data_IF_307376785817
#
_entry.id   IF_307376785817
#
_cell.length_a   1.000
_cell.length_b   1.000
_cell.length_c   1.000
_cell.angle_alpha   90.00
_cell.angle_beta   90.00
_cell.angle_gamma   90.00
#
_symmetry.space_group_name_H-M   'P 1'
#
loop_
_entity.id
_entity.type
_entity.pdbx_description
1 polymer ?
#
# COMPACT_ATOMS: atom_id res chain seq x y z
N UNK A 1 12.01 12.77 21.35
CA UNK A 1 11.35 12.00 20.87
C UNK A 1 10.91 13.07 19.71
N UNK A 2 9.84 14.60 20.04
CA UNK A 2 10.03 15.00 19.46
C UNK A 2 10.53 15.86 18.35
N UNK A 3 12.03 16.40 18.31
CA UNK A 3 12.66 16.92 17.36
C UNK A 3 13.27 15.38 16.51
N UNK A 4 13.54 14.30 16.75
CA UNK A 4 13.47 13.43 15.85
C UNK A 4 13.01 12.95 15.14
N UNK A 5 10.90 12.93 15.38
CA UNK A 5 10.14 12.88 14.42
C UNK A 5 10.09 14.38 13.11
N UNK A 6 10.45 15.06 14.18
CA UNK A 6 10.06 16.45 12.80
C UNK A 6 11.66 16.58 12.09
N UNK A 7 12.51 16.18 12.57
CA UNK A 7 14.07 15.57 11.65
C UNK A 7 13.80 14.84 10.58
N UNK A 8 12.79 13.54 10.49
CA UNK A 8 12.34 12.47 10.13
C UNK A 8 11.38 13.05 9.17
N UNK A 9 10.07 13.60 9.65
CA UNK A 9 9.43 14.31 9.14
C UNK A 9 9.45 15.20 7.72
N UNK A 10 11.12 15.79 8.09
CA UNK A 10 11.47 16.63 7.42
C UNK A 10 11.97 15.96 6.00
N UNK A 11 12.63 15.08 6.09
CA UNK A 11 13.25 14.46 4.79
C UNK A 11 12.62 13.64 3.85
N UNK A 12 11.33 13.38 4.75
CA UNK A 12 10.05 12.17 4.37
C UNK A 12 9.45 12.99 3.18
N UNK A 13 8.83 13.90 3.67
CA UNK A 13 7.86 15.00 2.97
C UNK A 13 8.26 15.29 1.48
N UNK A 14 9.90 15.56 1.21
CA UNK A 14 9.99 15.01 0.15
C UNK A 14 9.71 14.47 -0.83
N UNK A 15 10.21 13.06 -0.08
CA UNK A 15 9.66 12.00 -0.76
C UNK A 15 8.12 11.24 -0.98
N UNK A 16 7.69 11.98 0.18
CA UNK A 16 6.21 12.50 -0.20
C UNK A 16 5.33 12.80 -1.50
N UNK A 17 6.07 14.12 -1.50
CA UNK A 17 5.56 14.93 -2.86
C UNK A 17 5.55 14.04 -3.89
N UNK A 18 6.92 13.60 -3.88
CA UNK A 18 7.21 12.67 -5.71
C UNK A 18 6.14 11.53 -5.38
N UNK A 19 5.59 10.66 -4.47
CA UNK A 19 5.10 9.84 -4.30
C UNK A 19 3.63 10.33 -4.86
N UNK A 20 2.95 11.12 -4.34
CA UNK A 20 1.51 11.68 -4.74
C UNK A 20 1.90 12.34 -6.32
N UNK A 21 2.75 13.21 -6.69
CA UNK A 21 3.46 13.55 -7.88
C UNK A 21 2.74 12.46 -9.05
N UNK A 22 4.02 11.51 -8.53
CA UNK A 22 3.86 9.71 -9.33
C UNK A 22 2.72 9.41 -9.25
N UNK A 23 1.65 9.31 -8.31
CA UNK A 23 0.37 8.59 -7.88
C UNK A 23 -0.85 9.42 -8.92
N UNK A 24 -0.52 10.80 -9.10
CA UNK A 24 -1.45 11.47 -9.63
C UNK A 24 -1.30 11.56 -10.86
N UNK A 25 -0.06 11.58 -11.45
CA UNK A 25 0.49 11.05 -12.89
C UNK A 25 0.31 9.70 -13.44
N UNK A 26 0.30 8.71 -12.41
CA UNK A 26 -0.18 7.89 -12.70
C UNK A 26 -1.77 7.12 -13.18
N UNK A 27 -2.83 7.96 -12.11
CA UNK A 27 -4.04 8.23 -12.48
C UNK A 27 -4.40 8.93 -13.66
N UNK A 28 -4.07 10.14 -13.91
CA UNK A 28 -4.10 11.17 -15.33
C UNK A 28 -4.02 10.03 -16.54
N UNK A 29 -2.71 9.45 -16.57
CA UNK A 29 -2.37 8.69 -17.46
C UNK A 29 -3.41 7.68 -18.02
N UNK A 30 -3.84 6.87 -16.72
CA UNK A 30 -4.71 5.93 -17.06
C UNK A 30 -6.34 6.63 -17.74
N UNK A 31 -6.10 7.24 -17.02
CA UNK A 31 -7.79 8.07 -17.68
C UNK A 31 -7.24 8.45 -19.34
N UNK A 32 -6.55 9.07 -19.43
CA UNK A 32 -6.30 9.54 -20.69
C UNK A 32 -6.05 8.42 -21.60
N UNK A 33 -5.50 7.20 -21.63
CA UNK A 33 -5.93 5.78 -21.89
C UNK A 33 -7.08 5.27 -21.96
N UNK A 34 -7.82 5.15 -21.37
CA UNK A 34 -9.10 5.14 -21.08
C UNK A 34 -10.09 5.54 -22.23
N UNK A 35 -9.89 6.92 -22.40
CA UNK A 35 -10.72 8.08 -22.88
C UNK A 35 -10.28 7.68 -24.37
N UNK A 36 -9.00 7.64 -25.09
CA UNK A 36 -8.74 6.98 -26.22
C UNK A 36 -8.98 5.33 -26.38
N UNK A 37 -9.24 4.49 -26.04
CA UNK A 37 -9.41 3.50 -25.85
C UNK A 37 -11.13 2.94 -25.85
N UNK A 38 -12.07 4.03 -25.28
CA UNK A 38 -13.23 4.26 -25.76
C UNK A 38 -13.32 5.20 -27.17
N UNK A 39 -12.77 5.91 -27.57
CA UNK A 39 -12.67 6.99 -28.61
C UNK A 39 -12.28 5.89 -29.79
N UNK A 40 -11.93 4.80 -29.57
CA UNK A 40 -11.64 3.85 -30.92
C UNK A 40 -12.07 2.17 -31.10
N UNK A 41 -12.54 2.05 -29.20
CA UNK A 41 -13.17 0.65 -29.62
C UNK A 41 -14.21 1.09 -28.25
N UNK A 42 -15.64 0.69 -29.08
CA UNK A 42 -16.59 0.95 -28.78
C UNK A 42 -17.31 0.25 -27.90
N UNK A 43 -16.77 -0.15 -26.24
CA UNK A 43 -16.68 -0.98 -25.52
C UNK A 43 -17.70 -0.65 -24.66
N UNK A 44 -18.51 -1.71 -23.97
CA UNK A 44 -19.76 -1.13 -23.33
C UNK A 44 -19.72 -0.75 -22.13
N UNK A 45 -18.12 -1.19 -21.29
CA UNK A 45 -18.39 -1.54 -20.06
C UNK A 45 -17.04 -0.36 -19.39
N UNK A 46 -17.28 0.24 -18.61
CA UNK A 46 -15.94 1.20 -18.01
C UNK A 46 -15.41 0.69 -16.92
N UNK A 47 -14.24 0.11 -16.69
CA UNK A 47 -13.57 0.02 -15.52
C UNK A 47 -12.29 1.18 -15.02
N UNK A 48 -12.44 1.27 -13.48
CA UNK A 48 -11.28 2.50 -13.41
C UNK A 48 -10.31 1.83 -13.56
N UNK A 49 -9.29 1.89 -14.67
CA UNK A 49 -7.78 1.61 -15.07
C UNK A 49 -7.10 2.36 -14.17
N UNK A 50 -7.25 4.00 -14.21
CA UNK A 50 -6.62 4.92 -13.50
C UNK A 50 -6.57 4.57 -12.38
N UNK A 51 -7.31 4.22 -11.17
CA UNK A 51 -7.29 4.51 -9.96
C UNK A 51 -6.57 2.90 -9.41
N UNK A 52 -6.87 2.29 -10.43
CA UNK A 52 -6.14 0.29 -10.05
C UNK A 52 -4.60 0.69 -10.54
N UNK A 53 -4.41 1.07 -11.18
CA UNK A 53 -2.67 1.67 -12.03
C UNK A 53 -2.51 1.99 -10.87
N UNK A 54 -3.27 3.31 -10.30
CA UNK A 54 -2.61 3.97 -9.06
C UNK A 54 -2.20 3.44 -8.06
N UNK A 55 -3.29 2.44 -7.72
CA UNK A 55 -3.78 1.90 -6.19
C UNK A 55 -2.03 0.57 -6.40
N UNK A 56 -2.00 0.06 -7.45
CA UNK A 56 -0.78 -0.81 -7.64
C UNK A 56 0.47 -0.04 -7.65
N UNK A 57 0.44 1.35 -7.77
CA UNK A 57 1.75 1.77 -7.79
C UNK A 57 2.01 2.19 -6.69
N UNK A 58 1.12 3.04 -5.43
CA UNK A 58 1.01 3.52 -4.33
C UNK A 58 1.42 2.14 -3.44
N UNK A 59 0.52 0.80 -3.37
CA UNK A 59 1.51 -0.35 -2.92
C UNK A 59 2.71 -0.49 -2.98
N UNK A 60 3.36 -0.56 -4.69
CA UNK A 60 4.64 -0.71 -4.74
C UNK A 60 5.71 0.45 -4.22
N UNK A 61 4.77 1.63 -4.36
CA UNK A 61 6.04 2.55 -3.40
C UNK A 61 5.72 2.59 -1.84
N UNK A 62 4.61 2.20 -0.98
CA UNK A 62 4.61 1.98 0.26
C UNK A 62 5.66 0.87 0.38
N UNK A 63 5.68 -0.42 0.13
CA UNK A 63 6.26 -1.64 0.50
C UNK A 63 7.47 -1.47 -0.08
N UNK A 64 8.16 -1.37 -0.82
CA UNK A 64 9.28 -1.19 -1.61
C UNK A 64 10.05 -0.20 -1.13
N UNK A 65 9.65 1.00 -1.55
CA UNK A 65 10.21 2.37 -0.91
C UNK A 65 9.74 2.27 0.67
N UNK A 66 9.24 2.23 1.16
CA UNK A 66 8.86 2.07 2.88
C UNK A 66 9.92 0.92 3.35
N UNK A 67 10.06 -0.30 3.03
CA UNK A 67 11.17 -1.42 3.26
C UNK A 67 12.47 -1.06 3.47
N UNK A 68 13.03 -0.07 1.84
CA UNK A 68 14.22 0.29 1.57
C UNK A 68 14.58 1.75 2.43
N UNK A 69 13.65 2.07 2.53
CA UNK A 69 13.79 3.77 3.73
C UNK A 69 14.11 3.17 5.03
N UNK A 70 13.54 2.36 5.28
CA UNK A 70 13.30 2.31 7.00
C UNK A 70 14.77 1.16 7.01
N UNK A 71 14.94 0.56 6.06
CA UNK A 71 15.92 -0.16 5.94
C UNK A 71 17.40 0.41 6.07
N UNK A 72 17.53 1.62 5.34
CA UNK A 72 18.80 2.42 5.45
C UNK A 72 18.57 3.67 6.16
N UNK A 73 17.86 4.47 6.63
CA UNK A 73 17.49 5.05 7.52
C UNK A 73 18.28 4.28 8.77
N UNK A 74 18.08 2.93 9.26
CA UNK A 74 18.12 2.37 10.22
C UNK A 74 19.66 2.00 10.68
N UNK A 75 20.62 2.08 9.72
CA UNK A 75 22.01 2.17 9.41
C UNK A 75 22.45 3.25 9.69
N UNK A 76 21.94 4.61 8.70
CA UNK A 76 22.78 5.57 9.31
C UNK A 76 22.07 6.02 10.42
N UNK A 77 20.95 5.59 11.11
CA UNK A 77 20.73 6.78 12.44
C UNK A 77 21.73 5.45 13.57
N UNK A 78 22.33 4.26 13.34
CA UNK A 78 22.85 3.69 14.36
C UNK A 78 24.14 4.31 13.97
N UNK A 79 24.79 4.25 12.82
CA UNK A 79 26.12 4.62 12.47
C UNK A 79 26.13 6.45 13.05
N UNK A 80 25.34 7.15 12.92
CA UNK A 80 25.25 8.85 13.83
C UNK A 80 25.27 8.52 15.43
N UNK A 81 25.08 7.52 15.46
CA UNK A 81 25.50 7.18 17.24
C UNK A 81 23.91 7.21 17.89
N UNK A 82 22.57 7.88 16.82
CA UNK A 82 21.33 7.62 17.68
C UNK A 82 20.84 6.16 18.66
N UNK A 83 20.50 6.54 19.51
CA UNK A 83 20.00 5.23 20.51
C UNK A 83 18.46 4.48 19.74
N UNK A 84 19.04 3.41 19.06
CA UNK A 84 17.83 2.52 18.61
C UNK A 84 16.45 2.32 19.11
N UNK A 85 16.08 2.49 20.55
CA UNK A 85 14.92 2.46 21.30
C UNK A 85 14.14 3.52 21.29
N UNK A 86 14.56 5.04 20.58
CA UNK A 86 14.09 6.33 20.27
C UNK A 86 13.71 6.40 18.87
N UNK A 87 14.53 5.55 17.78
CA UNK A 87 14.57 5.62 16.50
C UNK A 87 13.64 5.32 15.52
N UNK A 88 13.25 3.99 16.09
CA UNK A 88 12.30 3.06 15.66
C UNK A 88 10.76 3.36 16.20
N UNK A 89 10.31 3.85 17.35
CA UNK A 89 9.04 3.93 17.43
C UNK A 89 8.87 5.60 16.98
N UNK A 90 9.51 6.41 16.68
CA UNK A 90 9.18 7.79 15.90
C UNK A 90 9.43 7.33 14.39
N UNK A 91 9.98 6.82 13.95
CA UNK A 91 10.08 6.25 12.50
C UNK A 91 8.81 5.52 12.13
N UNK A 92 8.13 4.67 12.85
CA UNK A 92 7.05 3.70 12.83
C UNK A 92 5.79 4.91 12.47
N UNK A 93 5.98 5.84 13.40
CA UNK A 93 4.86 7.05 13.21
C UNK A 93 4.87 7.91 12.33
N UNK A 94 6.43 8.15 11.61
CA UNK A 94 6.03 8.86 10.80
C UNK A 94 6.04 8.14 9.43
N UNK A 95 6.44 6.79 9.27
CA UNK A 95 5.75 5.98 8.23
C UNK A 95 4.41 5.64 7.98
N UNK A 96 3.43 5.38 9.28
CA UNK A 96 2.06 5.58 9.16
C UNK A 96 1.60 6.65 8.84
N UNK A 97 2.31 8.17 8.97
CA UNK A 97 1.10 9.48 8.97
C UNK A 97 1.54 9.28 7.18
N UNK A 98 2.63 9.16 6.60
CA UNK A 98 2.97 8.42 4.92
C UNK A 98 1.71 7.71 4.29
N UNK A 99 1.78 6.83 5.24
CA UNK A 99 0.99 5.54 4.26
C UNK A 99 -0.86 6.15 4.38
N UNK A 100 -1.11 6.80 5.76
CA UNK A 100 -2.60 7.00 5.87
C UNK A 100 -2.63 8.13 4.41
N UNK A 101 -2.17 9.44 4.87
CA UNK A 101 -1.61 10.46 3.42
C UNK A 101 -1.72 9.94 2.07
N UNK A 102 -0.88 8.55 1.94
CA UNK A 102 -1.00 8.21 0.27
C UNK A 102 -2.27 7.77 0.18
N UNK A 103 -2.97 6.54 1.04
CA UNK A 103 -4.17 5.91 1.11
C UNK A 103 -5.27 6.91 1.09
N UNK A 104 -5.13 7.98 1.48
CA UNK A 104 -5.80 9.17 0.61
C UNK A 104 -6.08 9.82 0.27
N UNK A 105 -4.66 10.48 -0.34
CA UNK A 105 -4.75 11.08 -1.78
C UNK A 105 -5.46 9.95 -2.71
N UNK A 106 -5.02 8.50 -2.11
CA UNK A 106 -5.91 7.50 -3.80
C UNK A 106 -7.24 7.40 -3.73
N UNK A 107 -7.51 7.68 -2.58
CA UNK A 107 -8.98 7.46 -2.09
C UNK A 107 -9.79 8.90 -2.72
N UNK A 108 -9.29 10.11 -2.52
CA UNK A 108 -9.22 11.41 -3.34
C UNK A 108 -9.33 11.26 -4.76
N UNK A 109 -7.71 10.62 -5.62
CA UNK A 109 -8.07 10.34 -6.94
C UNK A 109 -8.72 9.24 -7.61
N UNK A 110 -9.55 8.57 -7.18
CA UNK A 110 -10.63 7.74 -6.99
C UNK A 110 -12.32 8.70 -7.04
N UNK A 111 -12.18 9.26 -6.34
CA UNK A 111 -13.00 10.05 -6.33
C UNK A 111 -12.93 11.01 -7.51
N UNK A 112 -12.05 11.85 -7.69
CA UNK A 112 -11.67 12.60 -8.93
C UNK A 112 -12.10 11.64 -10.49
N UNK A 113 -11.72 10.85 -10.37
CA UNK A 113 -11.78 9.87 -11.75
C UNK A 113 -13.15 9.20 -11.65
N UNK A 114 -14.18 8.79 -10.42
CA UNK A 114 -15.68 9.08 -10.81
C UNK A 114 -16.01 9.78 -11.58
N UNK A 115 -15.99 10.93 -10.76
CA UNK A 115 -16.58 12.28 -10.95
C UNK A 115 -16.50 13.22 -12.24
N UNK A 116 -14.81 12.50 -12.88
CA UNK A 116 -14.83 12.71 -14.35
C UNK A 116 -15.24 12.03 -15.31
N UNK A 117 -15.55 10.53 -15.26
CA UNK A 117 -16.25 9.83 -15.65
C UNK A 117 -17.56 10.12 -15.93
N UNK A 118 -18.60 10.58 -14.82
CA UNK A 118 -19.36 10.52 -14.81
C UNK A 118 -20.13 12.03 -15.43
N UNK A 119 -19.29 12.97 -15.87
CA UNK A 119 -19.56 13.94 -16.73
C UNK A 119 -18.56 13.66 -18.45
N UNK A 120 -17.41 12.72 -18.43
CA UNK A 120 -17.15 12.67 -20.25
C UNK A 120 -18.07 11.67 -20.55
N UNK A 121 -19.08 10.62 -19.59
CA UNK A 121 -19.35 9.52 -20.12
C UNK A 121 -20.88 8.99 -19.47
N UNK A 122 -21.65 10.11 -19.96
CA UNK A 122 -23.38 9.55 -18.87
C UNK A 122 -23.53 8.15 -19.34
N UNK A 123 -24.34 7.35 -18.50
CA UNK A 123 -24.89 6.29 -18.70
C UNK A 123 -24.26 5.15 -19.07
N UNK A 124 -23.21 5.08 -18.56
CA UNK A 124 -22.19 3.79 -19.01
C UNK A 124 -21.29 3.21 -17.74
N UNK A 125 -22.01 3.47 -16.80
CA UNK A 125 -21.38 3.66 -15.21
C UNK A 125 -21.76 1.44 -15.05
N UNK A 126 -20.32 0.92 -14.76
CA UNK A 126 -21.15 -0.55 -13.80
C UNK A 126 -20.75 0.13 -12.06
N UNK A 127 -22.74 0.64 -11.75
CA UNK A 127 -23.15 0.33 -10.52
C UNK A 127 -22.22 -0.74 -9.54
N UNK A 128 -21.45 -1.88 -10.54
CA UNK A 128 -20.96 -2.51 -9.07
C UNK A 128 -19.53 -2.55 -9.34
N UNK A 129 -18.64 -1.53 -9.10
CA UNK A 129 -17.70 -2.09 -8.94
C UNK A 129 -16.95 -1.93 -7.29
N UNK A 130 -16.75 -2.90 -6.24
CA UNK A 130 -17.10 -3.10 -5.19
C UNK A 130 -16.18 -2.06 -4.61
N UNK A 131 -14.55 -2.37 -5.15
CA UNK A 131 -13.56 -0.77 -4.54
C UNK A 131 -14.32 0.53 -3.74
N UNK A 132 -15.55 0.67 -4.43
CA UNK A 132 -15.88 2.08 -4.22
C UNK A 132 -17.09 2.19 -3.26
N UNK A 133 -17.69 1.34 -3.18
CA UNK A 133 -18.69 0.67 -2.15
C UNK A 133 -17.78 0.52 -0.29
N UNK A 134 -16.85 -0.06 -0.71
CA UNK A 134 -15.95 -0.80 0.72
C UNK A 134 -14.98 0.43 0.84
N UNK A 135 -14.37 1.20 0.15
CA UNK A 135 -13.58 2.10 0.86
C UNK A 135 -13.75 3.31 1.36
N UNK A 136 -13.89 3.25 2.54
CA UNK A 136 -14.58 3.94 3.93
C UNK A 136 -13.71 4.21 4.58
N UNK A 137 -13.73 5.87 4.97
CA UNK A 137 -12.47 6.65 5.95
C UNK A 137 -11.97 5.43 6.81
N UNK A 138 -12.65 4.63 7.46
CA UNK A 138 -12.29 3.70 8.67
C UNK A 138 -11.23 2.65 7.92
N UNK A 139 -11.38 2.36 6.74
CA UNK A 139 -10.73 1.54 6.05
C UNK A 139 -9.39 1.79 5.96
N UNK A 140 -9.18 3.52 5.26
CA UNK A 140 -8.25 3.83 4.97
C UNK A 140 -7.10 3.61 6.13
N UNK A 141 -7.88 4.05 7.54
CA UNK A 141 -6.67 4.07 8.95
C UNK A 141 -6.68 2.30 8.77
N UNK A 142 -7.36 1.32 8.31
CA UNK A 142 -7.31 -0.08 8.93
C UNK A 142 -6.04 -0.70 8.06
N UNK A 143 -6.11 -0.23 6.88
CA UNK A 143 -5.07 -0.50 5.83
C UNK A 143 -3.99 0.32 5.71
N UNK A 144 -3.99 1.33 6.02
CA UNK A 144 -2.73 1.98 6.25
C UNK A 144 -1.92 1.60 7.54
N UNK A 145 -2.34 0.94 8.68
CA UNK A 145 -1.71 0.28 9.62
C UNK A 145 -1.47 -0.81 9.64
N UNK A 146 -1.85 -1.97 8.83
CA UNK A 146 -1.36 -3.35 8.41
C UNK A 146 -0.35 -2.96 7.55
N UNK A 147 -0.72 -2.03 6.12
CA UNK A 147 0.87 -1.54 5.25
C UNK A 147 2.40 -0.89 5.59
N UNK A 148 1.93 -0.52 7.26
CA UNK A 148 3.05 -0.12 7.64
C UNK A 148 3.65 -0.98 8.83
N UNK A 149 3.11 -2.06 9.58
CA UNK A 149 3.10 -3.32 9.99
C UNK A 149 4.04 -4.33 8.31
N UNK A 150 3.44 -4.42 7.58
CA UNK A 150 4.22 -5.20 6.54
C UNK A 150 5.39 -4.02 6.11
N UNK A 151 5.52 -3.06 6.23
CA UNK A 151 7.02 -2.78 5.28
C UNK A 151 7.77 -2.67 6.70
N UNK A 152 7.79 -2.69 7.60
CA UNK A 152 8.37 -2.78 9.08
C UNK A 152 8.80 -3.96 9.41
N UNK A 153 8.03 -5.04 9.04
CA UNK A 153 8.25 -6.53 9.19
C UNK A 153 9.36 -6.76 7.74
N UNK A 154 8.71 -6.73 6.65
CA UNK A 154 9.54 -6.73 5.39
C UNK A 154 10.64 -5.75 5.73
N UNK A 155 10.71 -4.58 5.87
CA UNK A 155 12.16 -4.58 6.37
C UNK A 155 13.29 -4.83 6.93
N UNK A 156 12.42 -5.78 8.31
CA UNK A 156 13.53 -6.58 9.47
C UNK A 156 13.67 -7.79 8.57
N UNK A 157 13.24 -7.96 7.97
CA UNK A 157 13.04 -9.51 7.28
C UNK A 157 14.35 -9.71 6.31
N UNK A 158 14.41 -8.18 5.63
CA UNK A 158 15.13 -8.29 4.18
C UNK A 158 16.30 -7.86 4.97
N UNK A 159 16.43 -7.04 6.20
CA UNK A 159 17.85 -7.12 6.58
C UNK A 159 18.34 -8.04 7.44
N UNK A 160 17.77 -8.97 8.09
CA UNK A 160 17.90 -10.65 8.48
C UNK A 160 18.70 -11.49 7.57
N UNK A 161 17.93 -11.63 6.42
CA UNK A 161 17.96 -12.58 5.47
C UNK A 161 18.66 -11.93 4.14
N UNK A 162 19.89 -12.35 3.84
CA UNK A 162 20.87 -12.07 2.27
C UNK A 162 19.91 -12.06 1.40
N UNK A 163 19.37 -13.14 1.20
CA UNK A 163 18.57 -13.66 0.15
C UNK A 163 16.80 -12.73 0.46
N UNK A 164 16.36 -11.97 1.42
CA UNK A 164 15.27 -11.49 1.85
C UNK A 164 14.49 -10.69 0.67
N UNK A 165 15.71 -9.81 -0.30
CA UNK A 165 14.84 -9.30 -1.31
C UNK A 165 14.39 -9.52 -2.33
N UNK A 166 14.82 -10.85 -2.53
CA UNK A 166 14.31 -11.71 -3.86
C UNK A 166 12.98 -12.63 -3.44
N UNK A 167 13.19 -12.96 -1.93
CA UNK A 167 12.14 -13.54 -1.14
C UNK A 167 10.71 -12.38 -1.46
N UNK A 168 10.82 -11.13 -1.17
CA UNK A 168 10.14 -10.43 -0.61
C UNK A 168 9.65 -9.87 -2.31
N UNK A 169 10.86 -9.99 -3.17
CA UNK A 169 9.63 -9.51 -4.59
C UNK A 169 9.01 -11.18 -5.04
N UNK A 170 9.25 -12.22 -4.67
CA UNK A 170 8.53 -13.36 -5.03
C UNK A 170 7.41 -13.24 -4.53
N UNK A 171 7.49 -12.91 -3.08
CA UNK A 171 6.22 -12.93 -2.68
C UNK A 171 4.91 -11.38 -3.41
N UNK A 172 5.49 -10.45 -3.82
CA UNK A 172 4.74 -9.23 -4.71
C UNK A 172 4.44 -10.16 -5.81
N UNK A 173 4.93 -10.73 -6.87
CA UNK A 173 4.71 -11.59 -7.54
C UNK A 173 3.89 -12.18 -7.95
N UNK A 174 3.91 -13.56 -6.68
CA UNK A 174 3.21 -14.04 -6.72
C UNK A 174 1.60 -13.38 -6.23
N UNK A 175 1.73 -12.52 -5.25
CA UNK A 175 0.03 -11.51 -4.81
C UNK A 175 -0.34 -10.79 -6.19
N UNK A 176 0.70 -10.40 -6.98
CA UNK A 176 0.29 -9.30 -7.71
C UNK A 176 -0.52 -10.44 -9.30
N UNK A 177 -0.39 -11.67 -8.97
CA UNK A 177 -0.37 -12.69 -9.78
C UNK A 177 -1.73 -13.29 -9.45
N UNK A 178 -1.90 -13.08 -8.27
CA UNK A 178 -3.59 -13.81 -7.58
C UNK A 178 -4.27 -12.63 -7.27
N UNK A 179 -4.32 -11.77 -8.28
CA UNK A 179 -5.44 -10.11 -7.78
C UNK A 179 -6.45 -11.13 -8.30
N UNK A 180 -7.54 -11.49 -7.81
CA UNK A 180 -8.77 -11.55 -8.41
C UNK A 180 -9.20 -10.68 -9.73
N UNK A 181 -9.52 -11.15 -10.83
CA UNK A 181 -10.03 -10.23 -11.63
C UNK A 181 -9.01 -10.66 -13.22
N UNK A 182 -8.08 -11.09 -12.98
CA UNK A 182 -6.92 -10.58 -13.91
C UNK A 182 -7.26 -11.69 -15.17
N UNK A 183 -7.90 -12.91 -14.54
CA UNK A 183 -8.06 -14.06 -15.56
C UNK A 183 -9.09 -14.95 -14.71
N UNK A 184 -10.52 -14.32 -15.56
CA UNK A 184 -11.89 -15.61 -15.74
C UNK A 184 -11.73 -16.93 -15.92
N UNK A 185 -10.24 -17.48 -15.95
CA UNK A 185 -10.42 -19.21 -16.15
C UNK A 185 -9.53 -19.84 -15.27
N UNK A 186 -8.69 -19.52 -13.96
CA UNK A 186 -7.77 -20.25 -13.47
C UNK A 186 -8.34 -20.05 -12.05
N UNK A 187 -9.45 -20.51 -11.71
CA UNK A 187 -10.05 -21.13 -10.45
C UNK A 187 -8.89 -22.72 -9.80
N UNK A 188 -7.88 -22.80 -10.18
CA UNK A 188 -6.77 -24.17 -10.06
C UNK A 188 -5.86 -23.73 -8.92
N UNK A 189 -5.66 -23.10 -8.83
CA UNK A 189 -4.42 -22.39 -8.06
C UNK A 189 -4.66 -22.54 -6.78
N UNK A 190 -4.00 -23.22 -5.90
CA UNK A 190 -4.17 -23.19 -4.54
C UNK A 190 -3.83 -21.37 -3.61
N UNK A 191 -3.53 -20.76 -4.01
CA UNK A 191 -2.68 -19.53 -4.22
C UNK A 191 -4.44 -18.75 -4.23
N UNK A 192 -4.88 -18.84 -5.34
CA UNK A 192 -6.30 -17.87 -5.49
C UNK A 192 -7.40 -18.45 -4.92
N UNK A 193 -7.51 -20.19 -4.76
CA UNK A 193 -8.35 -20.79 -4.03
C UNK A 193 -8.09 -20.12 -1.83
N UNK A 194 -6.92 -19.82 -2.23
CA UNK A 194 -7.06 -19.37 -0.46
C UNK A 194 -7.24 -17.82 -0.43
N UNK A 195 -6.66 -17.13 -1.52
CA UNK A 195 -7.03 -15.74 -1.72
C UNK A 195 -8.63 -15.39 -1.20
N UNK A 196 -9.34 -16.41 -1.92
CA UNK A 196 -10.93 -16.29 -2.28
C UNK A 196 -11.71 -16.61 -0.95
N UNK A 197 -10.64 -17.92 -0.34
CA UNK A 197 -11.42 -18.29 0.76
C UNK A 197 -11.21 -17.05 1.73
N UNK A 198 -9.94 -16.62 1.87
CA UNK A 198 -9.99 -15.94 2.87
C UNK A 198 -10.34 -14.33 2.78
N UNK A 199 -10.66 -13.80 1.32
CA UNK A 199 -11.34 -12.89 1.15
C UNK A 199 -12.80 -12.80 1.27
N UNK A 200 -13.30 -14.41 1.19
CA UNK A 200 -14.72 -14.29 1.42
C UNK A 200 -14.78 -14.92 3.22
N UNK A 201 -13.97 -15.65 3.84
CA UNK A 201 -14.07 -15.31 5.05
C UNK A 201 -14.15 -14.24 5.95
N UNK A 202 -12.98 -12.95 5.24
CA UNK A 202 -13.11 -11.82 5.76
C UNK A 202 -14.43 -10.89 5.50
N UNK A 203 -14.41 -11.06 3.97
CA UNK A 203 -15.83 -10.79 3.63
C UNK A 203 -16.69 -10.83 4.91
N UNK A 204 -17.29 -11.67 5.22
CA UNK A 204 -18.18 -12.59 6.45
C UNK A 204 -18.17 -11.76 7.88
N UNK A 205 -17.35 -10.85 8.22
CA UNK A 205 -17.45 -10.25 9.11
C UNK A 205 -18.04 -8.74 9.31
N UNK A 206 -18.54 -8.34 10.28
CA UNK A 206 -18.81 -6.70 10.27
C UNK A 206 -17.45 -5.88 9.85
N UNK A 207 -17.81 -4.57 8.77
CA UNK A 207 -16.53 -3.22 8.91
C UNK A 207 -15.97 -3.08 9.92
N UNK A 208 -16.56 -2.96 10.85
CA UNK A 208 -15.58 -2.66 12.39
C UNK A 208 -14.66 -3.61 13.09
N UNK A 209 -15.11 -4.69 12.91
CA UNK A 209 -14.30 -6.09 13.32
C UNK A 209 -13.20 -6.47 12.31
N UNK A 210 -13.36 -6.07 10.69
CA UNK A 210 -12.26 -6.05 10.06
C UNK A 210 -11.37 -5.18 10.03
N UNK A 211 -12.10 -3.54 10.31
CA UNK A 211 -11.01 -3.00 10.74
C UNK A 211 -9.94 -2.81 12.03
N UNK A 212 -10.53 -3.59 12.75
CA UNK A 212 -9.69 -3.80 13.80
C UNK A 212 -8.97 -4.85 13.98
N UNK A 213 -9.26 -5.91 13.07
CA UNK A 213 -8.21 -7.17 12.60
C UNK A 213 -7.31 -6.38 12.23
N UNK A 214 -7.20 -5.32 10.97
CA UNK A 214 -6.09 -4.28 10.36
C UNK A 214 -5.10 -4.10 10.95
N UNK A 215 -5.81 -3.11 12.09
CA UNK A 215 -4.75 -2.15 12.92
C UNK A 215 -4.22 -3.20 13.86
N UNK A 216 -4.71 -4.49 14.69
CA UNK A 216 -4.32 -5.41 15.42
C UNK A 216 -3.12 -6.24 14.44
N UNK A 217 -3.11 -6.56 13.11
CA UNK A 217 -2.71 -7.16 12.17
C UNK A 217 -1.07 -6.44 12.35
N UNK A 218 -1.26 -5.03 11.98
CA UNK A 218 -0.43 -3.98 11.75
C UNK A 218 0.36 -3.55 13.18
N UNK A 219 -0.73 -3.67 14.32
CA UNK A 219 0.70 -3.43 15.41
C UNK A 219 1.58 -4.75 15.73
N UNK A 220 0.71 -5.97 15.47
CA UNK A 220 2.25 -7.27 15.98
C UNK A 220 2.63 -7.30 15.01
N UNK A 221 3.05 -6.90 13.60
CA UNK A 221 3.91 -6.89 12.52
C UNK A 221 5.07 -5.41 13.49
N UNK A 222 4.61 -4.42 13.99
CA UNK A 222 5.68 -3.32 13.86
C UNK A 222 5.94 -3.97 15.81
N UNK A 223 5.48 -5.20 16.01
CA UNK A 223 6.18 -5.01 17.71
C UNK A 223 6.81 -6.49 16.85
N UNK A 224 7.03 -7.02 16.21
CA UNK A 224 7.57 -8.18 16.06
C UNK A 224 8.95 -7.67 15.08
N UNK A 225 8.56 -6.29 14.31
CA UNK A 225 9.64 -5.76 13.30
C UNK A 225 10.65 -5.22 14.56
N UNK A 226 10.11 -4.44 15.91
CA UNK A 226 10.93 -3.75 16.67
C UNK A 226 12.13 -4.57 17.32
N UNK A 227 11.03 -5.86 17.65
CA UNK A 227 12.00 -7.17 18.44
C UNK A 227 12.96 -7.85 17.73
N UNK A 228 12.97 -7.76 16.10
CA UNK A 228 13.79 -8.28 15.08
C UNK A 228 14.84 -7.38 14.92
N UNK A 229 14.69 -6.69 15.02
CA UNK A 229 15.60 -4.91 14.93
C UNK A 229 16.28 -4.52 16.02
N UNK A 230 15.93 -5.05 17.22
CA UNK A 230 16.36 -5.12 18.43
C UNK A 230 18.18 -6.07 18.52
N UNK A 231 17.56 -7.23 18.26
CA UNK A 231 18.51 -8.27 17.69
C UNK A 231 19.68 -7.94 16.44
N UNK A 232 18.96 -7.42 15.67
CA UNK A 232 19.78 -7.27 15.03
C UNK A 232 21.63 -6.23 14.43
N UNK A 233 22.48 -6.55 14.28
CA UNK A 233 24.03 -6.06 14.11
C UNK A 233 23.65 -4.92 12.83
N UNK A 234 24.60 -4.03 13.02
CA UNK A 234 24.54 -3.15 11.49
C UNK A 234 25.50 -3.92 10.58
N UNK A 235 24.64 -3.34 9.16
CA UNK A 235 25.01 -4.66 8.03
C UNK A 235 25.88 -3.25 7.82
N UNK A 236 27.45 -3.34 7.18
CA UNK A 236 28.04 -2.43 6.40
C UNK A 236 27.77 -2.99 4.95
#
# INVERSE_FOLDING_TARGET
MWRSIKDQAKLEVCDMGIYLAVEAGLCALGIVVMVFVHMFSNEASYFPIGSMIAALAVLCLILFGGIFSLGMGFDVAVSMGRTRKLYLPSAFIVYFIMTLVLMTGLFLLLRVETAIYGVVLPGKIKDSIPIMTEFTVPWIFGASAAMTGCTALGAAVVRRFRRGKIVLLAVWLLACWTLPGATDGRNENILDRMGNAWGQWFAGFQTWAQISMLVGVGVIFCVTAYLLFRKQAVQW
#
